data_IF_879482665474
#
_entry.id   IF_879482665474
#
_cell.length_a   1.000
_cell.length_b   1.000
_cell.length_c   1.000
_cell.angle_alpha   90.00
_cell.angle_beta   90.00
_cell.angle_gamma   90.00
#
_symmetry.space_group_name_H-M   'P 1'
#
loop_
_entity.id
_entity.type
_entity.pdbx_description
1 polymer ?
#
# COMPACT_ATOMS: atom_id res chain seq x y z
N UNK A 1 7.79 8.65 5.70
CA UNK A 1 7.33 8.89 7.70
C UNK A 1 7.76 9.77 8.05
N UNK A 2 7.05 10.46 9.17
CA UNK A 2 8.26 11.76 9.89
C UNK A 2 8.54 11.08 10.70
N UNK A 3 9.73 11.98 11.28
CA UNK A 3 11.08 11.31 12.23
C UNK A 3 10.32 10.73 13.66
N UNK A 4 9.50 11.48 14.03
CA UNK A 4 8.61 11.26 15.59
C UNK A 4 7.91 10.06 15.53
N UNK A 5 7.52 9.59 14.91
CA UNK A 5 6.46 8.15 14.62
C UNK A 5 7.72 7.08 14.76
N UNK A 6 7.82 6.55 16.07
CA UNK A 6 8.12 4.72 15.17
C UNK A 6 7.37 4.22 14.57
N UNK A 7 6.36 3.91 14.68
CA UNK A 7 5.14 3.27 13.66
C UNK A 7 4.35 3.94 13.06
N UNK A 8 4.37 3.65 11.78
CA UNK A 8 3.01 4.62 11.11
C UNK A 8 1.99 3.91 10.35
N UNK A 9 0.99 3.93 10.12
CA UNK A 9 -0.22 2.92 9.33
C UNK A 9 0.32 3.17 7.75
N UNK A 10 -0.04 2.43 7.05
CA UNK A 10 -0.30 2.23 5.62
C UNK A 10 -1.41 3.06 4.89
N UNK A 11 -1.45 3.81 4.32
CA UNK A 11 -2.38 4.55 3.93
C UNK A 11 -2.01 5.11 2.29
N UNK A 12 -2.76 4.79 0.94
CA UNK A 12 -2.21 5.00 -0.15
C UNK A 12 -3.49 5.84 -0.10
N UNK A 13 -3.19 7.34 -0.93
CA UNK A 13 -3.80 8.48 -1.46
C UNK A 13 -3.34 8.76 -2.65
N UNK A 14 -4.57 8.91 -3.27
CA UNK A 14 -4.32 9.92 -4.53
C UNK A 14 -3.96 10.93 -5.01
N UNK A 15 -3.80 11.32 -6.03
CA UNK A 15 -3.51 12.93 -6.71
C UNK A 15 -4.25 13.98 -5.70
N UNK A 16 -4.96 13.51 -5.12
CA UNK A 16 -6.66 14.63 -5.03
C UNK A 16 -6.61 14.93 -3.27
N UNK A 17 -5.30 13.78 -2.51
CA UNK A 17 -5.16 13.58 -1.01
C UNK A 17 -6.55 12.36 -0.34
N UNK A 18 -7.10 11.87 -1.68
CA UNK A 18 -8.26 11.18 -1.24
C UNK A 18 -7.81 9.92 -0.26
N UNK A 19 -8.11 8.87 0.05
CA UNK A 19 -7.72 7.83 0.44
C UNK A 19 -8.34 6.57 -0.33
N UNK A 20 -7.69 6.34 -1.23
CA UNK A 20 -7.91 4.92 -1.69
C UNK A 20 -7.73 3.46 -1.68
N UNK A 21 -6.62 3.28 -0.52
CA UNK A 21 -6.72 1.99 0.04
C UNK A 21 -5.98 2.24 1.31
N UNK A 22 -6.11 0.94 2.10
CA UNK A 22 -5.38 1.27 3.33
C UNK A 22 -4.65 -0.07 4.05
N UNK A 23 -4.22 -0.29 4.67
CA UNK A 23 -3.90 -1.55 5.22
C UNK A 23 -4.53 -1.64 6.58
N UNK A 24 -5.67 -2.23 6.86
CA UNK A 24 -6.55 -2.06 7.98
C UNK A 24 -6.23 -2.81 9.26
N UNK A 25 -5.74 -1.89 10.78
CA UNK A 25 -5.41 -2.71 12.15
C UNK A 25 -6.99 -3.83 12.27
N UNK A 26 -7.78 -3.09 11.91
CA UNK A 26 -9.20 -4.37 12.19
C UNK A 26 -9.99 -4.25 10.96
N UNK A 27 -9.49 -5.53 10.96
CA UNK A 27 -10.46 -5.93 9.26
C UNK A 27 -11.90 -6.06 9.01
N UNK A 28 -12.10 -6.00 10.76
CA UNK A 28 -13.84 -6.32 10.71
C UNK A 28 -14.48 -5.13 9.86
N UNK A 29 -13.27 -4.11 9.60
CA UNK A 29 -14.66 -2.89 9.21
C UNK A 29 -13.64 -1.81 8.19
N UNK A 30 -12.81 -2.44 7.87
CA UNK A 30 -12.17 -2.21 6.42
C UNK A 30 -12.96 -1.99 5.22
N UNK A 31 -13.01 -1.02 4.62
CA UNK A 31 -13.96 -0.81 3.36
C UNK A 31 -12.87 -0.32 2.39
N UNK A 32 -11.47 0.18 2.70
CA UNK A 32 -10.82 0.40 1.40
C UNK A 32 -9.45 -0.70 1.78
N UNK A 33 -9.27 -1.82 2.08
CA UNK A 33 -8.39 -2.90 2.66
C UNK A 33 -7.40 -2.66 0.68
N UNK A 34 -6.41 -3.14 0.77
CA UNK A 34 -5.85 -3.64 -0.78
C UNK A 34 -6.11 -4.85 -1.46
N UNK A 35 -6.92 -6.17 -0.58
CA UNK A 35 -7.80 -6.80 -1.03
C UNK A 35 -8.78 -6.55 -1.58
N UNK A 36 -9.61 -5.41 -1.23
CA UNK A 36 -11.03 -5.62 -1.26
C UNK A 36 -10.71 -4.49 -2.80
N UNK A 37 -9.86 -3.18 -2.71
CA UNK A 37 -9.90 -2.81 -3.60
C UNK A 37 -8.94 -3.34 -4.78
N UNK A 38 -8.42 -4.04 -4.75
CA UNK A 38 -7.09 -4.48 -5.88
C UNK A 38 -6.40 -3.99 -6.47
N UNK A 39 -5.33 -3.20 -5.57
CA UNK A 39 -4.29 -2.33 -5.51
C UNK A 39 -3.20 -3.29 -6.44
N UNK A 40 -2.55 -2.63 -7.23
CA UNK A 40 -1.48 -3.48 -8.12
C UNK A 40 -0.14 -2.46 -7.86
N UNK A 41 1.17 -2.94 -7.88
CA UNK A 41 2.68 -2.13 -8.05
C UNK A 41 2.95 -2.80 -9.37
N UNK A 42 4.09 -1.81 -9.79
CA UNK A 42 4.59 -1.37 -11.00
C UNK A 42 5.88 -1.19 -10.08
N UNK A 43 7.34 -1.99 -10.82
CA UNK A 43 8.16 -1.17 -10.12
C UNK A 43 9.24 -0.87 -11.61
N UNK A 44 9.88 0.59 -11.73
CA UNK A 44 10.60 1.12 -12.80
C UNK A 44 11.69 1.36 -12.26
N UNK A 45 13.10 0.46 -12.68
CA UNK A 45 14.68 0.70 -13.11
C UNK A 45 14.31 -0.65 -11.57
N UNK A 46 15.89 -0.32 -11.70
CA UNK A 46 16.59 -1.23 -10.37
C UNK A 46 16.44 -2.37 -10.90
N UNK A 47 16.39 -3.95 -9.66
CA UNK A 47 16.23 -5.06 -10.01
C UNK A 47 15.00 -5.45 -10.53
N UNK A 48 13.95 -5.08 -9.66
CA UNK A 48 12.46 -5.20 -10.01
C UNK A 48 11.49 -4.45 -11.33
N UNK A 49 12.80 -3.73 -12.03
CA UNK A 49 12.10 -3.13 -13.41
C UNK A 49 11.70 -4.05 -14.12
N UNK A 50 10.18 -3.51 -14.75
CA UNK A 50 9.58 -3.57 -15.24
C UNK A 50 8.23 -4.97 -14.72
N UNK A 51 8.75 -5.38 -13.24
CA UNK A 51 7.48 -6.69 -12.58
C UNK A 51 6.48 -6.00 -11.79
N UNK A 52 5.18 -6.24 -12.74
CA UNK A 52 4.38 -6.43 -11.74
C UNK A 52 3.71 -7.03 -10.54
N UNK A 53 2.92 -6.86 -9.42
CA UNK A 53 2.44 -7.44 -8.59
C UNK A 53 1.03 -7.03 -8.37
N UNK A 54 -0.06 -8.04 -7.99
CA UNK A 54 -0.99 -7.97 -7.81
C UNK A 54 -1.86 -8.81 -6.40
N UNK A 55 -0.55 -9.96 -6.22
CA UNK A 55 -0.89 -10.19 -4.49
C UNK A 55 -0.64 -9.51 -3.63
N UNK A 56 -2.26 -9.51 -3.04
CA UNK A 56 -2.07 -8.32 -2.03
C UNK A 56 -0.95 -8.64 -0.47
N UNK A 57 -0.59 -10.00 -0.30
CA UNK A 57 0.68 -9.89 0.48
C UNK A 57 1.89 -9.32 0.09
N UNK A 58 2.40 -9.10 -1.29
CA UNK A 58 3.06 -8.53 -1.92
C UNK A 58 3.53 -7.44 -1.92
N UNK A 59 2.05 -6.95 -2.52
CA UNK A 59 1.76 -5.25 -2.68
C UNK A 59 1.78 -4.79 -0.87
N UNK A 60 1.41 -5.40 -0.14
CA UNK A 60 1.49 -4.79 1.10
C UNK A 60 2.37 -4.59 1.85
N UNK A 61 3.73 -5.83 1.53
CA UNK A 61 4.94 -6.08 1.62
C UNK A 61 5.67 -4.52 1.04
N UNK A 62 5.78 -4.09 -0.07
CA UNK A 62 6.02 -3.27 -0.24
C UNK A 62 5.74 -1.86 -0.22
N UNK A 63 4.06 -2.03 0.04
CA UNK A 63 3.56 -0.54 0.51
C UNK A 63 4.27 -0.47 2.02
N UNK A 64 4.56 -0.99 2.82
CA UNK A 64 5.16 -1.17 4.29
C UNK A 64 6.63 -0.30 4.01
N UNK A 65 7.39 -0.44 2.75
CA UNK A 65 8.86 -0.16 3.10
C UNK A 65 8.39 1.16 2.14
N UNK A 66 7.99 1.80 0.86
CA UNK A 66 7.64 2.84 0.66
C UNK A 66 7.57 4.49 1.78
#
# INVERSE_FOLDING_TARGET
MPTFFETFLVVLVDGDGIVRADVPFRRAESKCSVEQVGVTVEFYGGKLNGVIYSDPATVKKYARRA
#
